data_IF_748648911867
#
_entry.id   IF_748648911867
#
_cell.length_a   1.000
_cell.length_b   1.000
_cell.length_c   1.000
_cell.angle_alpha   90.00
_cell.angle_beta   90.00
_cell.angle_gamma   90.00
#
_symmetry.space_group_name_H-M   'P 1'
#
loop_
_entity.id
_entity.type
_entity.pdbx_description
1 polymer ?
#
# COMPACT_ATOMS: atom_id res chain seq x y z
N UNK A 1 -37.12 -6.73 6.28
CA UNK A 1 -37.31 -6.62 8.03
C UNK A 1 -37.32 -8.50 7.92
N UNK A 2 -36.08 -9.13 8.25
CA UNK A 2 -35.67 -10.45 8.96
C UNK A 2 -35.88 -10.00 10.17
N UNK A 3 -36.56 -11.12 10.95
CA UNK A 3 -36.21 -11.50 12.45
C UNK A 3 -34.67 -12.12 12.76
N UNK A 4 -33.81 -12.24 13.84
CA UNK A 4 -33.34 -13.34 14.17
C UNK A 4 -33.77 -14.66 14.66
N UNK A 5 -33.37 -15.74 14.12
CA UNK A 5 -33.76 -17.11 14.75
C UNK A 5 -32.55 -17.59 15.88
N UNK A 6 -33.37 -17.64 16.85
CA UNK A 6 -32.59 -18.45 17.82
C UNK A 6 -31.74 -20.00 17.04
N UNK A 7 -30.71 -20.14 17.65
CA UNK A 7 -30.30 -21.57 17.74
C UNK A 7 -31.03 -22.90 18.06
N UNK A 8 -31.86 -23.74 18.16
CA UNK A 8 -32.36 -24.63 18.85
C UNK A 8 -31.00 -25.16 19.68
N UNK A 9 -31.16 -25.36 21.36
CA UNK A 9 -30.80 -25.62 21.94
C UNK A 9 -29.85 -26.75 21.88
N UNK A 10 -28.93 -27.32 22.18
CA UNK A 10 -28.14 -28.88 22.38
C UNK A 10 -28.88 -29.21 23.32
N UNK A 11 -29.19 -30.39 23.41
CA UNK A 11 -29.48 -31.23 24.98
C UNK A 11 -28.36 -31.88 25.19
N UNK A 12 -27.00 -31.13 25.83
CA UNK A 12 -26.18 -31.72 26.73
C UNK A 12 -26.80 -31.88 27.99
N UNK A 13 -27.26 -32.83 28.48
CA UNK A 13 -27.34 -32.91 30.27
C UNK A 13 -25.97 -33.13 30.70
N UNK A 14 -25.12 -32.57 31.29
CA UNK A 14 -24.23 -33.14 32.86
C UNK A 14 -24.78 -33.53 33.82
N UNK A 15 -23.75 -34.79 34.56
CA UNK A 15 -24.21 -34.88 35.67
C UNK A 15 -24.26 -34.68 37.00
N UNK A 16 -24.77 -33.12 36.49
CA UNK A 16 -24.16 -32.35 37.85
C UNK A 16 -25.38 -31.50 38.60
N UNK A 17 -26.41 -31.83 37.80
CA UNK A 17 -27.56 -30.49 37.93
C UNK A 17 -28.82 -31.12 39.26
N UNK A 18 -27.93 -32.28 40.23
CA UNK A 18 -28.35 -32.84 41.57
C UNK A 18 -28.41 -32.40 42.87
N UNK A 19 -28.02 -30.96 42.87
CA UNK A 19 -27.71 -30.22 43.99
C UNK A 19 -28.26 -28.63 43.62
N UNK A 20 -29.34 -28.58 44.52
CA UNK A 20 -30.09 -27.11 43.83
C UNK A 20 -29.44 -25.84 44.53
N UNK A 21 -28.38 -25.33 43.47
CA UNK A 21 -27.79 -24.16 43.13
C UNK A 21 -27.89 -23.50 42.06
N UNK A 22 -28.97 -22.26 42.00
CA UNK A 22 -29.07 -21.86 40.96
C UNK A 22 -28.16 -20.74 41.00
N UNK A 23 -26.72 -20.43 39.71
CA UNK A 23 -26.47 -19.82 39.11
C UNK A 23 -26.75 -19.46 38.24
N UNK A 24 -27.88 -18.17 38.21
CA UNK A 24 -28.22 -18.20 36.54
C UNK A 24 -26.93 -17.46 35.92
N UNK A 25 -26.21 -18.27 35.29
CA UNK A 25 -25.46 -17.83 34.46
C UNK A 25 -26.64 -17.34 32.82
N UNK A 26 -26.54 -16.09 32.66
CA UNK A 26 -27.61 -15.42 31.27
C UNK A 26 -25.94 -16.22 30.30
N UNK A 27 -26.07 -16.88 29.46
CA UNK A 27 -25.42 -17.73 28.36
C UNK A 27 -26.32 -16.69 27.02
N UNK A 28 -24.97 -15.77 27.00
CA UNK A 28 -25.25 -15.18 25.65
C UNK A 28 -24.60 -15.72 24.40
N UNK A 29 -25.85 -16.87 24.01
CA UNK A 29 -25.67 -17.23 22.69
C UNK A 29 -24.79 -16.33 22.00
N UNK A 30 -23.79 -16.52 20.96
CA UNK A 30 -23.32 -15.76 19.61
C UNK A 30 -24.30 -16.06 18.63
N UNK A 31 -24.66 -14.32 17.90
CA UNK A 31 -24.91 -14.44 16.82
C UNK A 31 -24.32 -15.03 15.51
N UNK A 32 -24.69 -15.94 15.62
CA UNK A 32 -24.31 -16.65 14.29
C UNK A 32 -24.88 -16.13 12.67
N UNK A 33 -24.02 -15.64 12.20
CA UNK A 33 -24.29 -15.02 10.42
C UNK A 33 -24.61 -16.12 9.87
N UNK A 34 -25.78 -16.80 9.15
CA UNK A 34 -26.44 -17.19 7.83
C UNK A 34 -25.22 -17.08 6.78
N UNK A 35 -24.74 -18.05 6.68
CA UNK A 35 -23.85 -18.06 5.50
C UNK A 35 -24.53 -18.51 4.48
N UNK A 36 -25.95 -17.91 4.08
CA UNK A 36 -26.56 -18.54 3.17
C UNK A 36 -26.66 -17.95 2.36
N UNK A 37 -25.78 -17.81 0.91
CA UNK A 37 -25.94 -16.85 -0.39
C UNK A 37 -28.02 -16.02 -0.56
N UNK A 38 -28.27 -15.15 -0.33
CA UNK A 38 -28.91 -14.74 -0.78
C UNK A 38 -28.98 -14.47 -2.59
N UNK A 39 -30.09 -14.75 -3.25
CA UNK A 39 -30.22 -14.52 -4.42
C UNK A 39 -30.22 -12.88 -4.22
N UNK A 40 -29.84 -12.40 -5.29
CA UNK A 40 -29.58 -10.73 -5.55
C UNK A 40 -30.70 -10.52 -5.96
N UNK A 41 -31.63 -9.40 -5.13
CA UNK A 41 -32.46 -8.82 -5.74
C UNK A 41 -32.07 -7.60 -6.40
N UNK A 42 -32.68 -7.28 -7.57
CA UNK A 42 -31.76 -6.50 -8.47
C UNK A 42 -32.12 -5.04 -8.50
N UNK A 43 -33.19 -4.57 -7.11
CA UNK A 43 -33.74 -3.07 -6.61
C UNK A 43 -32.58 -2.65 -5.62
N UNK A 44 -31.26 -1.69 -6.28
CA UNK A 44 -30.50 -0.96 -5.61
C UNK A 44 -29.38 -1.94 -4.92
N UNK A 45 -28.27 -1.73 -5.34
CA UNK A 45 -26.84 -2.27 -5.06
C UNK A 45 -26.28 -1.50 -3.67
N UNK A 46 -26.96 -2.08 -2.32
CA UNK A 46 -26.30 -0.93 -1.25
C UNK A 46 -24.95 -1.61 -1.23
N UNK A 47 -24.15 -0.95 -0.48
CA UNK A 47 -22.83 -1.10 0.63
C UNK A 47 -22.78 -2.47 1.51
N UNK A 48 -24.03 -2.81 1.75
CA UNK A 48 -24.56 -4.05 3.04
C UNK A 48 -24.75 -4.98 1.70
N UNK A 49 -25.57 -4.78 0.75
CA UNK A 49 -25.75 -6.10 -0.06
C UNK A 49 -24.70 -6.70 -0.59
N UNK A 50 -24.11 -5.13 -1.24
CA UNK A 50 -22.27 -5.94 -2.11
C UNK A 50 -21.65 -5.95 -0.74
N UNK A 51 -21.55 -6.25 0.52
CA UNK A 51 -20.94 -6.53 1.63
C UNK A 51 -21.01 -7.71 1.74
N UNK A 52 -22.04 -8.21 1.53
CA UNK A 52 -22.92 -9.49 1.59
C UNK A 52 -22.35 -10.45 0.63
N UNK A 53 -21.68 -9.55 -0.60
CA UNK A 53 -21.49 -10.44 -1.82
C UNK A 53 -19.97 -10.25 -2.10
N UNK A 54 -18.86 -11.57 -1.89
CA UNK A 54 -17.57 -11.12 -1.88
C UNK A 54 -16.95 -10.60 -3.13
N UNK A 55 -17.51 -11.21 -4.10
CA UNK A 55 -16.43 -11.03 -5.18
C UNK A 55 -16.56 -9.44 -6.15
N UNK A 56 -17.18 -8.71 -5.81
CA UNK A 56 -16.45 -7.01 -5.66
C UNK A 56 -15.05 -6.59 -4.96
N UNK A 57 -14.82 -7.33 -3.64
CA UNK A 57 -13.81 -6.90 -2.61
C UNK A 57 -12.89 -7.88 -3.32
N UNK A 58 -12.98 -9.19 -3.60
CA UNK A 58 -12.60 -9.81 -4.02
C UNK A 58 -11.51 -9.68 -4.87
N UNK A 59 -11.97 -8.99 -5.98
CA UNK A 59 -11.98 -8.28 -7.24
C UNK A 59 -10.57 -7.26 -6.90
N UNK A 60 -11.70 -5.94 -5.90
CA UNK A 60 -10.62 -5.04 -5.38
C UNK A 60 -9.05 -5.78 -5.14
N UNK A 61 -9.07 -6.23 -3.62
CA UNK A 61 -7.82 -6.80 -3.25
C UNK A 61 -7.11 -7.57 -4.01
N UNK A 62 -7.52 -8.40 -5.16
CA UNK A 62 -6.82 -8.81 -6.86
C UNK A 62 -6.11 -7.88 -6.77
N UNK A 63 -6.97 -6.69 -7.49
CA UNK A 63 -6.16 -5.97 -8.31
C UNK A 63 -5.42 -4.80 -6.82
N UNK A 64 -5.35 -4.47 -6.02
CA UNK A 64 -5.10 -4.32 -5.20
C UNK A 64 -3.26 -5.20 -5.19
N UNK A 65 -3.58 -6.15 -5.04
CA UNK A 65 -2.49 -7.47 -4.84
C UNK A 65 -1.29 -7.39 -6.62
N UNK A 66 -2.07 -7.00 -7.31
CA UNK A 66 -1.39 -7.08 -8.47
C UNK A 66 -1.06 -5.57 -8.79
N UNK A 67 -1.30 -4.86 -8.15
CA UNK A 67 -0.69 -3.48 -7.59
C UNK A 67 0.56 -3.72 -6.85
N UNK A 68 0.39 -4.19 -5.88
CA UNK A 68 1.60 -4.23 -5.17
C UNK A 68 2.96 -5.26 -5.58
N UNK A 69 2.71 -5.88 -6.43
CA UNK A 69 3.52 -7.46 -7.49
C UNK A 69 4.22 -5.96 -8.60
N UNK A 70 3.27 -5.18 -8.97
CA UNK A 70 3.81 -4.20 -10.24
C UNK A 70 4.99 -3.14 -9.55
N UNK A 71 4.63 -2.63 -7.77
CA UNK A 71 5.71 -1.79 -7.08
C UNK A 71 6.88 -2.60 -7.18
N UNK A 72 6.81 -3.95 -6.83
CA UNK A 72 8.04 -4.94 -6.29
C UNK A 72 8.52 -5.15 -7.82
N UNK A 73 8.24 -5.39 -9.01
CA UNK A 73 8.89 -5.51 -10.47
C UNK A 73 9.16 -4.07 -10.73
N UNK A 74 8.53 -3.25 -10.55
CA UNK A 74 9.23 -1.80 -10.50
C UNK A 74 10.66 -1.70 -9.74
N UNK A 75 10.41 -1.70 -8.72
CA UNK A 75 11.70 -1.78 -7.44
C UNK A 75 12.76 -2.55 -8.28
N UNK A 76 12.33 -3.39 -8.95
CA UNK A 76 13.57 -5.04 -9.19
C UNK A 76 13.72 -3.61 -10.67
N UNK A 77 12.77 -3.73 -11.51
CA UNK A 77 13.83 -2.45 -12.64
C UNK A 77 14.16 -1.58 -12.74
N UNK A 78 13.85 -1.56 -11.56
CA UNK A 78 15.17 -0.03 -11.21
C UNK A 78 16.57 -0.60 -11.02
N UNK A 79 16.55 -1.39 -10.00
CA UNK A 79 18.01 -1.53 -8.98
C UNK A 79 18.44 -2.08 -9.92
N UNK A 80 18.06 -3.10 -10.92
CA UNK A 80 18.38 -3.77 -12.50
C UNK A 80 19.31 -2.78 -13.18
N UNK A 81 19.09 -1.44 -13.01
CA UNK A 81 18.94 -0.15 -14.21
C UNK A 81 18.27 -0.83 -15.55
N UNK A 82 17.15 -1.48 -15.57
CA UNK A 82 16.49 -1.95 -16.48
C UNK A 82 15.50 -1.12 -17.20
N UNK A 83 15.27 0.19 -16.26
CA UNK A 83 14.34 1.08 -17.19
C UNK A 83 14.06 2.07 -18.32
N UNK A 84 14.87 1.87 -18.77
CA UNK A 84 15.55 2.56 -20.31
C UNK A 84 15.51 1.28 -21.43
N UNK A 85 15.69 0.13 -21.39
CA UNK A 85 16.12 -1.17 -22.53
C UNK A 85 15.01 -0.75 -23.55
N UNK A 86 13.70 -0.55 -23.38
CA UNK A 86 12.58 -0.79 -24.29
C UNK A 86 12.46 0.62 -24.53
N UNK A 87 13.18 0.98 -25.80
CA UNK A 87 12.60 2.37 -26.31
C UNK A 87 11.57 2.51 -27.14
N UNK A 88 10.87 1.49 -27.88
CA UNK A 88 9.86 2.13 -28.59
C UNK A 88 8.37 1.79 -27.65
N UNK A 89 7.78 2.48 -27.90
CA UNK A 89 6.35 2.60 -26.99
C UNK A 89 5.67 2.40 -27.96
N UNK A 90 4.38 1.37 -27.62
CA UNK A 90 3.22 1.01 -28.41
C UNK A 90 1.96 1.10 -27.83
N UNK A 91 1.07 1.77 -27.40
CA UNK A 91 0.14 1.50 -26.34
C UNK A 91 -0.47 0.25 -25.92
N UNK A 92 -0.81 -0.30 -27.12
CA UNK A 92 -1.56 -1.74 -26.86
C UNK A 92 -0.51 -3.40 -26.27
N UNK A 93 0.95 -2.61 -26.50
CA UNK A 93 1.93 -3.28 -26.20
C UNK A 93 2.52 -4.08 -27.59
N UNK A 94 3.34 -5.10 -27.40
CA UNK A 94 3.99 -5.84 -28.69
C UNK A 94 4.39 -7.50 -27.52
N UNK A 95 4.73 -8.00 -28.86
CA UNK A 95 5.38 -9.44 -28.47
C UNK A 95 6.78 -9.18 -28.09
N UNK A 96 7.59 -9.76 -27.34
CA UNK A 96 8.74 -9.43 -27.29
C UNK A 96 9.47 -10.37 -28.29
N UNK A 97 10.83 -9.88 -28.52
CA UNK A 97 11.79 -10.44 -29.56
C UNK A 97 11.77 -12.06 -29.12
N UNK A 98 11.26 -12.59 -30.44
CA UNK A 98 11.25 -14.90 -30.38
C UNK A 98 12.17 -15.36 -31.25
N UNK A 99 13.10 -14.67 -32.16
CA UNK A 99 14.15 -14.55 -32.87
C UNK A 99 15.04 -14.17 -32.66
N UNK A 100 16.50 -14.87 -32.80
CA UNK A 100 17.76 -14.36 -32.86
C UNK A 100 18.16 -13.70 -33.24
N UNK A 101 17.24 -12.78 -34.61
CA UNK A 101 17.68 -11.82 -35.56
C UNK A 101 16.68 -10.42 -34.75
N UNK A 102 15.58 -10.84 -34.39
CA UNK A 102 14.74 -9.55 -33.94
C UNK A 102 15.35 -9.35 -32.77
N UNK A 103 15.97 -10.01 -31.71
CA UNK A 103 17.35 -9.86 -30.74
C UNK A 103 18.01 -8.67 -30.96
N UNK A 104 18.80 -9.23 -31.98
CA UNK A 104 20.05 -8.57 -32.36
C UNK A 104 19.09 -6.78 -33.05
N UNK A 105 18.26 -7.04 -33.71
CA UNK A 105 17.51 -5.86 -34.32
C UNK A 105 17.02 -4.78 -32.84
N UNK A 106 17.00 -5.40 -31.80
CA UNK A 106 16.11 -4.94 -30.84
C UNK A 106 17.57 -3.97 -30.18
N UNK A 107 18.54 -4.62 -29.74
CA UNK A 107 19.83 -4.44 -29.41
C UNK A 107 20.64 -3.77 -30.00
N UNK A 108 20.83 -3.33 -31.25
CA UNK A 108 21.45 -2.71 -32.08
C UNK A 108 20.56 -1.20 -31.87
N UNK A 109 19.20 -1.06 -31.74
CA UNK A 109 18.59 -0.19 -31.24
C UNK A 109 18.97 0.63 -29.93
N UNK A 110 18.91 -0.47 -28.50
CA UNK A 110 19.49 0.01 -27.42
C UNK A 110 21.00 0.81 -27.77
N UNK A 111 21.76 -0.19 -28.42
CA UNK A 111 23.36 0.60 -28.65
C UNK A 111 23.35 2.00 -28.75
N UNK A 112 22.33 2.38 -29.52
CA UNK A 112 22.26 4.28 -29.72
C UNK A 112 21.82 4.85 -28.18
N UNK A 113 21.27 4.39 -27.57
CA UNK A 113 21.08 4.59 -26.39
C UNK A 113 21.93 5.33 -25.83
N UNK A 114 22.43 6.26 -25.02
CA UNK A 114 23.20 6.96 -23.38
C UNK A 114 23.53 5.87 -22.74
N UNK A 115 22.14 4.91 -22.41
CA UNK A 115 22.47 4.08 -21.41
C UNK A 115 23.51 2.92 -21.65
N UNK A 116 23.68 2.45 -23.20
CA UNK A 116 24.53 1.56 -23.28
C UNK A 116 26.09 1.70 -23.61
N UNK A 117 26.28 3.51 -23.74
CA UNK A 117 27.87 3.87 -23.39
C UNK A 117 27.85 3.52 -21.84
N UNK A 118 27.45 3.61 -20.90
CA UNK A 118 27.59 2.85 -19.17
C UNK A 118 27.84 1.45 -18.95
N UNK A 119 27.34 1.03 -20.07
CA UNK A 119 27.46 -0.82 -19.81
C UNK A 119 28.17 -1.24 -20.90
N UNK A 120 29.50 -0.73 -21.60
CA UNK A 120 30.24 -1.03 -22.52
C UNK A 120 30.83 -2.11 -22.24
N UNK A 121 30.78 -3.20 -23.40
CA UNK A 121 30.75 -4.76 -23.03
C UNK A 121 29.95 -5.41 -22.97
N UNK A 122 28.19 -5.30 -22.63
CA UNK A 122 27.17 -6.27 -22.57
C UNK A 122 27.11 -6.38 -23.83
N UNK A 123 26.79 -7.92 -23.70
CA UNK A 123 26.40 -9.00 -24.43
C UNK A 123 24.54 -8.82 -24.90
N UNK A 124 24.32 -9.87 -26.08
CA UNK A 124 23.25 -9.83 -26.39
C UNK A 124 22.28 -10.48 -25.08
N UNK A 125 22.74 -11.76 -24.18
CA UNK A 125 22.29 -12.35 -23.46
C UNK A 125 22.11 -11.31 -21.79
N UNK A 126 23.47 -9.84 -22.24
CA UNK A 126 23.14 -9.14 -20.48
C UNK A 126 22.16 -8.31 -21.21
N UNK A 127 21.68 -7.83 -22.51
CA UNK A 127 20.82 -7.25 -22.64
C UNK A 127 19.34 -7.55 -22.77
N UNK A 128 19.11 -8.78 -23.19
CA UNK A 128 17.66 -9.41 -22.34
C UNK A 128 17.60 -9.55 -21.06
N UNK A 129 18.15 -10.09 -20.50
CA UNK A 129 17.86 -9.88 -18.61
C UNK A 129 17.27 -8.39 -18.61
N UNK A 130 17.90 -7.63 -18.93
CA UNK A 130 17.21 -5.81 -18.48
C UNK A 130 15.70 -5.76 -19.26
N UNK A 131 15.78 -6.36 -20.76
CA UNK A 131 14.85 -6.38 -21.82
C UNK A 131 13.61 -6.65 -20.37
N UNK A 132 13.66 -8.24 -19.74
CA UNK A 132 12.49 -8.85 -19.37
C UNK A 132 12.13 -8.14 -18.02
N UNK A 133 12.72 -7.73 -17.21
CA UNK A 133 12.35 -6.40 -16.10
C UNK A 133 11.06 -5.57 -16.74
N UNK A 134 12.05 -4.77 -17.18
CA UNK A 134 11.09 -3.54 -18.24
C UNK A 134 9.90 -4.02 -18.69
N UNK A 135 10.54 -5.39 -19.92
CA UNK A 135 8.71 -5.65 -20.35
C UNK A 135 8.31 -6.33 -19.66
N UNK A 136 8.23 -7.25 -18.20
CA UNK A 136 7.28 -7.62 -17.62
C UNK A 136 6.87 -6.64 -16.82
N UNK A 137 7.52 -5.81 -16.20
CA UNK A 137 6.81 -4.42 -15.83
C UNK A 137 5.82 -3.74 -16.44
N UNK A 138 6.20 -3.30 -17.68
CA UNK A 138 4.79 -2.74 -19.00
C UNK A 138 3.67 -3.84 -19.36
N UNK A 139 4.37 -5.03 -19.52
CA UNK A 139 2.82 -5.91 -19.30
C UNK A 139 1.86 -6.26 -18.03
N UNK A 140 2.39 -6.39 -17.43
CA UNK A 140 1.81 -6.41 -15.94
C UNK A 140 1.27 -5.21 -15.76
N UNK A 141 1.72 -3.77 -15.89
CA UNK A 141 0.71 -2.63 -16.00
C UNK A 141 -0.84 -2.84 -17.04
N UNK A 142 -0.40 -3.19 -17.74
CA UNK A 142 -1.59 -3.33 -18.97
C UNK A 142 -2.51 -4.55 -18.51
N UNK A 143 -1.95 -5.61 -18.00
CA UNK A 143 -2.95 -6.62 -17.15
C UNK A 143 -3.29 -6.16 -16.03
N UNK A 144 -3.29 -5.05 -15.26
CA UNK A 144 -3.71 -4.41 -14.16
C UNK A 144 -4.84 -3.73 -14.60
N UNK A 145 -4.40 -2.98 -15.63
CA UNK A 145 -5.61 -1.83 -16.29
C UNK A 145 -6.52 -2.70 -16.73
N UNK A 146 -6.50 -3.98 -16.80
CA UNK A 146 -7.82 -4.64 -18.11
C UNK A 146 -8.67 -5.69 -16.61
N UNK A 147 -7.31 -5.92 -15.88
CA UNK A 147 -7.98 -6.76 -14.78
C UNK A 147 -9.02 -5.91 -13.56
N UNK A 148 -8.62 -4.49 -13.68
CA UNK A 148 -9.63 -3.40 -12.90
C UNK A 148 -10.59 -2.71 -13.87
N UNK A 149 -10.67 -2.98 -15.03
CA UNK A 149 -11.25 -1.75 -16.02
C UNK A 149 -12.56 -2.70 -16.67
N UNK A 150 -12.18 -3.94 -17.08
CA UNK A 150 -13.01 -5.33 -17.39
C UNK A 150 -14.34 -5.93 -15.85
N UNK A 151 -13.89 -5.84 -14.96
CA UNK A 151 -14.86 -6.30 -14.37
C UNK A 151 -15.57 -4.99 -13.64
N UNK A 152 -14.92 -3.70 -13.48
CA UNK A 152 -15.95 -2.13 -13.33
C UNK A 152 -17.04 -1.84 -14.38
N UNK A 153 -16.48 -2.45 -15.70
CA UNK A 153 -17.37 -2.24 -16.71
C UNK A 153 -18.86 -3.16 -16.22
N UNK A 154 -18.51 -4.50 -16.31
CA UNK A 154 -19.05 -5.68 -15.97
C UNK A 154 -20.17 -5.10 -15.12
N UNK A 155 -20.01 -4.94 -13.59
CA UNK A 155 -21.04 -5.00 -12.40
C UNK A 155 -21.61 -3.53 -13.06
N UNK A 156 -21.02 -2.20 -13.58
CA UNK A 156 -21.40 -1.27 -14.19
C UNK A 156 -22.87 -1.96 -15.29
N UNK A 157 -22.53 -2.40 -15.83
CA UNK A 157 -23.29 -3.02 -16.95
C UNK A 157 -24.76 -3.67 -16.13
N UNK A 158 -24.35 -4.81 -15.14
CA UNK A 158 -25.33 -5.29 -14.23
C UNK A 158 -25.55 -4.84 -13.24
N UNK A 159 -25.41 -3.09 -13.48
CA UNK A 159 -26.32 -2.34 -12.07
C UNK A 159 -25.72 -2.80 -11.15
N UNK A 160 -24.95 -3.85 -10.47
CA UNK A 160 -24.49 -4.74 -9.33
C UNK A 160 -23.73 -3.41 -8.19
N UNK A 161 -23.24 -2.51 -8.93
CA UNK A 161 -22.17 -1.36 -7.72
C UNK A 161 -23.45 -0.38 -7.70
N UNK A 162 -22.71 -0.36 -5.78
CA UNK A 162 -23.47 1.08 -4.83
C UNK A 162 -23.24 2.48 -5.67
N UNK A 163 -23.77 3.73 -5.52
CA UNK A 163 -23.96 4.84 -6.50
C UNK A 163 -22.76 5.70 -5.53
N UNK A 164 -22.81 5.15 -4.63
CA UNK A 164 -21.61 5.75 -3.49
C UNK A 164 -20.27 5.33 -3.88
N UNK A 165 -19.96 4.12 -4.57
CA UNK A 165 -19.07 3.56 -4.97
C UNK A 165 -18.33 4.03 -6.64
N UNK A 166 -18.86 4.64 -7.54
CA UNK A 166 -18.89 5.34 -9.28
C UNK A 166 -17.74 6.21 -8.85
N UNK A 167 -17.85 7.47 -7.85
CA UNK A 167 -17.25 8.22 -7.93
C UNK A 167 -15.66 7.74 -7.74
N UNK A 168 -15.44 7.35 -6.80
CA UNK A 168 -13.94 6.52 -6.08
C UNK A 168 -13.70 5.57 -6.91
N UNK A 169 -14.31 4.76 -8.05
CA UNK A 169 -13.68 3.90 -8.85
C UNK A 169 -13.36 4.92 -10.18
N UNK A 170 -14.16 5.98 -10.38
CA UNK A 170 -13.45 6.71 -11.28
C UNK A 170 -12.20 7.54 -11.15
N UNK A 171 -12.07 7.91 -9.71
CA UNK A 171 -10.94 7.74 -9.02
C UNK A 171 -9.76 7.27 -9.21
N UNK A 172 -10.39 5.99 -9.15
CA UNK A 172 -9.44 5.01 -8.99
C UNK A 172 -8.71 4.21 -10.96
N UNK A 173 -9.92 4.66 -11.88
CA UNK A 173 -9.45 4.51 -13.42
C UNK A 173 -8.38 5.86 -13.54
N UNK A 174 -8.74 7.23 -13.04
CA UNK A 174 -8.07 8.37 -13.42
C UNK A 174 -6.28 8.59 -12.69
N UNK A 175 -6.27 7.47 -11.48
CA UNK A 175 -5.02 7.51 -10.94
C UNK A 175 -4.28 6.38 -12.15
N UNK A 176 -4.74 5.18 -12.29
CA UNK A 176 -4.06 4.10 -12.96
C UNK A 176 -3.95 4.58 -14.63
N UNK A 177 -4.87 5.90 -15.28
CA UNK A 177 -4.02 5.99 -16.45
C UNK A 177 -3.33 7.24 -15.80
N UNK A 178 -3.08 8.06 -14.76
CA UNK A 178 -2.01 9.09 -14.41
C UNK A 178 -0.66 7.93 -14.16
N UNK A 179 -0.93 7.26 -13.36
CA UNK A 179 0.11 6.32 -13.58
C UNK A 179 0.95 5.73 -14.75
N UNK A 180 -0.04 5.24 -15.73
CA UNK A 180 0.56 4.88 -17.03
C UNK A 180 1.67 6.03 -17.84
N UNK A 181 0.60 7.32 -17.53
CA UNK A 181 1.07 9.04 -18.05
C UNK A 181 2.57 8.68 -17.24
N UNK A 182 2.30 8.78 -16.18
CA UNK A 182 4.07 9.50 -15.18
C UNK A 182 4.92 8.06 -15.83
N UNK A 183 4.47 6.81 -16.07
CA UNK A 183 5.58 5.62 -16.17
C UNK A 183 6.13 6.00 -17.59
N UNK A 184 5.41 6.68 -18.85
CA UNK A 184 5.68 7.23 -20.20
C UNK A 184 6.43 8.48 -19.60
N UNK A 185 6.45 9.28 -19.35
CA UNK A 185 7.38 10.09 -18.87
C UNK A 185 8.71 10.01 -18.41
N UNK A 186 8.53 9.06 -17.57
CA UNK A 186 10.11 8.47 -16.87
C UNK A 186 10.33 8.35 -18.03
N UNK A 187 9.85 7.04 -18.80
CA UNK A 187 10.82 6.75 -19.85
C UNK A 187 11.28 7.47 -20.78
N UNK A 188 10.21 8.08 -21.76
CA UNK A 188 10.26 9.14 -22.72
C UNK A 188 11.52 9.83 -22.67
N UNK A 189 11.54 10.56 -21.25
CA UNK A 189 12.75 11.79 -20.78
C UNK A 189 14.22 11.40 -20.61
N UNK A 190 14.69 10.06 -20.15
CA UNK A 190 15.41 9.30 -20.13
C UNK A 190 15.94 8.80 -21.77
N UNK A 191 15.21 8.99 -22.72
CA UNK A 191 16.02 8.57 -23.94
C UNK A 191 16.00 9.46 -24.91
N UNK A 192 15.39 11.05 -24.50
CA UNK A 192 15.61 12.54 -25.73
C UNK A 192 17.02 13.00 -25.16
N UNK A 193 16.83 13.76 -25.60
CA UNK A 193 18.00 15.35 -25.74
C UNK A 193 18.79 15.17 -24.03
N UNK A 194 17.57 15.26 -22.85
CA UNK A 194 17.66 15.53 -21.72
C UNK A 194 18.56 14.28 -21.17
N UNK A 195 18.80 13.17 -21.60
CA UNK A 195 19.92 11.83 -21.34
C UNK A 195 20.92 12.12 -22.26
N UNK A 196 21.00 12.85 -23.21
CA UNK A 196 22.00 13.33 -23.64
C UNK A 196 23.25 14.35 -22.90
N UNK A 197 22.29 15.30 -21.88
CA UNK A 197 22.73 16.49 -21.06
C UNK A 197 23.25 15.60 -19.69
N UNK A 198 22.62 14.49 -19.72
CA UNK A 198 22.81 14.26 -18.26
C UNK A 198 24.30 13.11 -18.46
N UNK A 199 24.40 12.59 -19.72
CA UNK A 199 25.68 12.04 -20.11
C UNK A 199 26.80 12.97 -19.88
N UNK A 200 26.48 14.39 -20.68
CA UNK A 200 27.62 15.47 -20.73
C UNK A 200 28.14 16.12 -19.55
N UNK A 201 26.91 16.36 -17.87
CA UNK A 201 27.32 16.90 -17.45
C UNK A 201 27.27 15.78 -15.91
N UNK A 202 26.93 14.53 -15.75
CA UNK A 202 27.26 13.88 -14.92
C UNK A 202 28.14 12.46 -15.05
N UNK A 203 28.07 11.67 -16.16
CA UNK A 203 28.56 10.62 -16.54
C UNK A 203 27.70 9.36 -17.00
N UNK A 204 26.55 9.78 -15.82
CA UNK A 204 25.42 8.74 -16.13
C UNK A 204 24.45 9.01 -16.51
N UNK A 205 23.01 8.50 -16.67
CA UNK A 205 21.62 8.46 -17.38
C UNK A 205 20.79 7.72 -16.53
N UNK A 206 19.97 8.15 -16.13
CA UNK A 206 19.28 7.54 -14.74
C UNK A 206 17.76 8.79 -15.00
N UNK A 207 16.29 7.56 -14.94
CA UNK A 207 15.45 8.76 -14.57
C UNK A 207 15.24 9.83 -13.17
N UNK A 208 15.17 10.86 -13.56
CA UNK A 208 15.13 11.88 -12.33
C UNK A 208 14.84 11.28 -10.82
N UNK A 209 15.31 11.31 -9.99
CA UNK A 209 14.50 11.29 -9.36
C UNK A 209 13.21 11.50 -8.47
N UNK A 210 12.84 13.04 -8.98
CA UNK A 210 11.50 13.51 -9.01
C UNK A 210 10.58 12.56 -9.99
N UNK A 211 10.91 12.50 -10.82
CA UNK A 211 10.28 11.09 -11.44
C UNK A 211 9.51 9.99 -11.07
N UNK A 212 10.77 9.36 -10.54
CA UNK A 212 10.89 8.28 -9.75
C UNK A 212 9.73 8.24 -8.56
N UNK A 213 10.27 9.51 -7.64
CA UNK A 213 9.52 9.35 -6.38
C UNK A 213 7.96 10.03 -6.91
N UNK A 214 8.04 10.48 -7.94
CA UNK A 214 6.31 10.77 -8.31
C UNK A 214 5.84 9.47 -8.44
N UNK A 215 6.00 8.74 -9.42
CA UNK A 215 5.43 7.16 -9.95
C UNK A 215 5.39 6.49 -9.10
N UNK A 216 6.24 6.40 -7.94
CA UNK A 216 6.29 5.69 -6.64
C UNK A 216 5.00 6.12 -5.70
N UNK A 217 4.71 7.40 -5.73
CA UNK A 217 3.92 8.01 -4.89
C UNK A 217 2.44 7.56 -4.95
N UNK A 218 2.03 7.82 -7.10
CA UNK A 218 1.13 7.59 -7.47
C UNK A 218 0.69 6.45 -7.15
N UNK A 219 2.02 5.06 -7.57
CA UNK A 219 1.87 3.77 -7.26
C UNK A 219 0.99 3.14 -5.84
N UNK A 220 1.65 3.95 -5.14
CA UNK A 220 1.84 3.79 -3.24
C UNK A 220 -0.12 4.23 -3.08
N UNK A 221 -0.32 5.47 -3.78
CA UNK A 221 -1.82 6.28 -3.64
C UNK A 221 -2.68 5.13 -4.16
N UNK A 222 -2.96 4.77 -5.28
CA UNK A 222 -3.40 3.94 -6.05
C UNK A 222 -3.96 2.69 -4.96
N UNK A 223 -2.61 1.94 -4.71
CA UNK A 223 -2.43 1.10 -3.95
C UNK A 223 -3.44 1.06 -2.19
N UNK A 224 -3.62 2.53 -2.03
CA UNK A 224 -3.99 2.69 -0.74
C UNK A 224 -5.04 3.07 -0.72
N UNK A 225 -5.97 3.59 -1.87
CA UNK A 225 -7.17 3.56 -2.31
C UNK A 225 -7.78 2.27 -2.39
N UNK A 226 -7.59 1.35 -3.40
CA UNK A 226 -7.97 0.21 -3.24
C UNK A 226 -8.15 -0.34 -2.04
N UNK A 227 -6.91 -0.90 -1.36
CA UNK A 227 -6.79 -1.47 0.00
C UNK A 227 -8.08 -0.88 0.83
N UNK A 228 -8.51 0.42 1.12
CA UNK A 228 -9.05 1.19 1.76
C UNK A 228 -10.50 0.93 1.15
N UNK A 229 -11.00 0.63 -0.05
CA UNK A 229 -12.12 0.27 -0.73
C UNK A 229 -12.21 -1.15 -0.19
N UNK A 230 -11.74 -1.71 -0.38
CA UNK A 230 -11.53 -3.18 -0.41
C UNK A 230 -12.12 -3.29 1.45
N UNK A 231 -11.34 -2.81 2.50
CA UNK A 231 -11.81 -2.45 3.38
C UNK A 231 -12.98 -2.63 4.05
N UNK A 232 -13.95 -1.25 3.27
CA UNK A 232 -15.43 -0.59 3.31
C UNK A 232 -16.19 -1.22 2.52
N UNK A 233 -15.75 -2.64 2.11
CA UNK A 233 -16.86 -3.21 1.10
C UNK A 233 -17.01 -4.53 2.28
N UNK A 234 -16.03 -5.41 2.90
CA UNK A 234 -15.89 -6.13 3.84
C UNK A 234 -16.01 -6.01 5.33
N UNK A 235 -16.01 -4.95 5.72
CA UNK A 235 -16.42 -4.34 6.93
C UNK A 235 -17.26 -2.65 6.69
N UNK A 236 -18.51 -3.18 6.20
CA UNK A 236 -19.36 -1.98 6.41
C UNK A 236 -19.36 -0.44 7.55
N UNK A 237 -20.18 0.19 7.17
CA UNK A 237 -20.44 1.69 8.26
C UNK A 237 -21.21 0.95 9.37
N UNK A 238 -21.93 0.02 8.97
CA UNK A 238 -22.98 -0.55 10.22
C UNK A 238 -22.01 -1.81 11.42
N UNK A 239 -20.94 -2.25 11.01
CA UNK A 239 -20.29 -2.90 12.01
C UNK A 239 -19.37 -2.07 12.88
N UNK A 240 -18.91 -1.16 12.16
CA UNK A 240 -18.26 0.39 13.21
C UNK A 240 -19.31 0.45 14.34
N UNK A 241 -20.64 0.78 13.96
CA UNK A 241 -21.51 1.70 14.46
C UNK A 241 -21.61 0.58 16.12
N UNK A 242 -22.23 -0.73 15.50
CA UNK A 242 -22.21 -1.44 16.44
C UNK A 242 -20.79 -1.73 17.41
N UNK A 243 -19.81 -1.94 17.21
CA UNK A 243 -18.92 -1.86 17.81
C UNK A 243 -18.74 -0.50 18.51
N UNK A 244 -19.18 0.74 18.37
CA UNK A 244 -18.90 1.70 18.88
C UNK A 244 -20.05 2.06 20.28
N UNK A 245 -21.20 1.37 20.34
CA UNK A 245 -22.15 0.56 21.49
C UNK A 245 -21.48 0.36 22.28
N UNK A 246 -20.92 -0.97 22.33
CA UNK A 246 -20.06 -1.71 23.18
C UNK A 246 -18.89 -1.12 23.67
N UNK A 247 -18.25 0.08 23.46
CA UNK A 247 -17.52 1.05 23.78
C UNK A 247 -17.50 1.61 25.22
N UNK A 248 -16.89 1.79 26.18
CA UNK A 248 -17.71 3.07 27.06
C UNK A 248 -17.31 4.25 26.25
N UNK A 249 -17.85 5.19 26.64
CA UNK A 249 -17.41 6.89 26.03
C UNK A 249 -16.37 7.41 26.47
N UNK A 250 -15.62 7.30 27.69
CA UNK A 250 -14.63 7.63 28.07
C UNK A 250 -13.31 7.04 27.16
N UNK A 251 -12.94 5.36 27.17
CA UNK A 251 -12.41 5.12 26.32
C UNK A 251 -12.39 4.93 24.72
N UNK A 252 -13.56 5.18 24.14
CA UNK A 252 -14.15 6.16 22.54
C UNK A 252 -13.30 7.21 22.95
N UNK A 253 -13.38 8.11 23.33
CA UNK A 253 -12.45 9.75 23.79
C UNK A 253 -11.06 9.51 23.14
N UNK A 254 -10.63 8.62 23.81
CA UNK A 254 -9.09 7.74 24.43
C UNK A 254 -8.74 7.16 22.89
N UNK A 255 -9.93 6.06 21.95
CA UNK A 255 -9.59 5.54 20.77
C UNK A 255 -9.29 6.33 19.63
N UNK A 256 -10.43 7.55 19.68
CA UNK A 256 -10.79 8.59 18.55
C UNK A 256 -9.00 9.30 18.86
N UNK A 257 -8.53 9.87 20.17
CA UNK A 257 -7.14 10.53 19.70
C UNK A 257 -6.01 9.51 19.15
N UNK A 258 -5.60 8.18 20.00
CA UNK A 258 -5.19 7.55 19.28
C UNK A 258 -4.93 7.41 17.76
N UNK A 259 -6.04 6.83 17.22
CA UNK A 259 -6.56 7.29 15.83
C UNK A 259 -6.40 8.27 15.02
N UNK A 260 -5.99 9.40 15.86
CA UNK A 260 -6.16 10.55 14.79
C UNK A 260 -4.54 10.80 14.82
N UNK A 261 -3.55 10.11 15.78
CA UNK A 261 -2.00 9.89 16.22
C UNK A 261 -1.71 9.07 14.75
N UNK A 262 -2.68 8.06 14.92
CA UNK A 262 -2.19 6.91 14.49
C UNK A 262 -2.36 7.43 12.70
N UNK A 263 -3.12 8.31 12.36
CA UNK A 263 -3.37 9.24 10.78
C UNK A 263 -2.20 10.17 10.64
N UNK A 264 -1.78 10.43 12.03
CA UNK A 264 -0.43 11.52 11.55
C UNK A 264 0.56 10.27 11.35
N UNK A 265 1.14 9.42 11.90
CA UNK A 265 1.80 8.25 11.86
C UNK A 265 1.92 8.06 10.31
N UNK A 266 0.87 7.79 10.35
CA UNK A 266 0.49 6.97 8.39
C UNK A 266 0.95 7.99 7.69
N UNK A 267 0.53 9.64 7.91
CA UNK A 267 1.32 10.45 7.00
C UNK A 267 2.93 10.84 7.18
N UNK A 268 3.38 10.43 8.14
CA UNK A 268 5.17 10.11 8.30
C UNK A 268 4.99 8.97 7.31
N UNK A 269 4.71 7.82 7.43
CA UNK A 269 5.17 7.01 6.67
C UNK A 269 5.40 6.91 5.13
N UNK A 270 3.42 7.57 4.66
CA UNK A 270 4.03 8.35 3.12
C UNK A 270 4.97 9.16 2.66
N UNK A 271 5.42 9.83 3.78
CA UNK A 271 6.29 10.69 3.63
C UNK A 271 8.47 9.91 3.90
N UNK A 272 8.18 9.05 4.22
CA UNK A 272 9.24 8.05 4.86
C UNK A 272 9.04 6.93 3.42
N UNK A 273 8.36 6.83 2.80
CA UNK A 273 7.87 5.91 1.57
C UNK A 273 8.63 6.67 0.05
N UNK A 274 8.07 8.19 0.32
CA UNK A 274 8.56 9.20 -0.61
C UNK A 274 10.18 9.40 -0.79
N UNK A 275 10.66 9.40 0.58
CA UNK A 275 12.18 9.50 1.06
C UNK A 275 12.74 8.47 0.31
N UNK A 276 12.57 7.43 0.30
CA UNK A 276 13.10 6.61 0.15
C UNK A 276 13.63 6.22 -1.62
N UNK A 277 11.97 6.91 -2.34
CA UNK A 277 12.40 7.13 -3.68
C UNK A 277 13.85 7.78 -3.95
N UNK A 278 13.36 8.90 -3.56
CA UNK A 278 14.63 9.76 -3.75
C UNK A 278 16.10 9.06 -3.43
N UNK A 279 16.50 8.14 -2.07
CA UNK A 279 17.19 7.39 -1.56
C UNK A 279 17.61 6.42 -2.96
N UNK A 280 16.87 5.65 -3.49
CA UNK A 280 16.96 4.75 -4.84
C UNK A 280 17.30 5.79 -5.89
N UNK A 281 16.75 6.41 -6.12
CA UNK A 281 16.75 7.58 -7.35
C UNK A 281 17.81 8.11 -7.83
N UNK A 282 18.99 8.70 -6.78
CA UNK A 282 20.07 8.81 -6.43
C UNK A 282 21.39 8.08 -5.94
N UNK A 283 20.90 7.04 -5.91
CA UNK A 283 22.07 5.68 -5.24
C UNK A 283 22.64 6.21 -4.07
N UNK A 284 22.24 6.99 -3.15
CA UNK A 284 22.71 7.37 -1.58
C UNK A 284 22.88 6.18 -0.88
N UNK A 285 21.71 4.99 -1.31
CA UNK A 285 22.12 3.88 -0.26
C UNK A 285 22.86 3.48 -0.47
N UNK A 286 24.51 3.24 -1.40
CA UNK A 286 25.92 2.77 -1.46
C UNK A 286 26.69 4.31 -0.94
N UNK A 287 26.62 5.10 -0.58
CA UNK A 287 27.09 5.74 0.00
C UNK A 287 27.72 5.91 1.70
N UNK A 288 27.45 5.92 2.60
CA UNK A 288 27.35 5.43 3.86
C UNK A 288 26.71 4.38 4.07
N UNK A 289 27.43 3.17 4.84
CA UNK A 289 27.23 1.61 4.67
C UNK A 289 27.15 1.63 6.21
N UNK A 290 27.53 2.51 7.50
CA UNK A 290 27.43 2.14 8.86
C UNK A 290 26.14 2.91 9.76
N UNK A 291 25.83 2.03 10.81
CA UNK A 291 24.95 2.51 11.51
C UNK A 291 24.56 2.48 13.02
N UNK A 292 24.16 3.83 13.88
CA UNK A 292 23.92 4.20 13.41
C UNK A 292 24.25 5.74 12.87
N UNK A 293 25.83 5.94 12.71
CA UNK A 293 26.24 6.54 12.45
C UNK A 293 26.47 6.56 10.95
N UNK A 294 26.96 7.66 10.04
CA UNK A 294 27.25 7.91 8.79
C UNK A 294 28.73 7.76 8.77
N UNK A 295 29.53 6.61 9.00
CA UNK A 295 30.91 6.56 8.88
C UNK A 295 31.13 6.63 10.34
N UNK A 296 32.28 7.68 10.43
CA UNK A 296 32.28 8.10 11.77
C UNK A 296 31.83 9.15 12.30
N UNK A 297 30.79 9.74 11.39
CA UNK A 297 30.05 10.90 11.71
C UNK A 297 28.89 10.84 12.17
N UNK A 298 27.79 11.39 13.16
CA UNK A 298 26.25 11.32 13.44
C UNK A 298 26.02 11.98 12.32
N UNK A 299 26.13 13.12 11.90
CA UNK A 299 25.77 14.35 11.20
C UNK A 299 26.86 14.64 9.70
N UNK A 300 27.31 14.35 8.45
CA UNK A 300 27.99 14.63 7.39
C UNK A 300 28.20 16.25 7.66
N UNK A 301 29.18 16.62 6.93
CA UNK A 301 29.30 17.75 6.75
C UNK A 301 28.65 18.73 5.81
N UNK A 302 28.84 17.98 4.74
CA UNK A 302 28.68 18.26 3.44
C UNK A 302 26.98 18.44 2.91
N UNK A 303 26.21 19.09 3.67
CA UNK A 303 24.48 18.91 3.62
C UNK A 303 23.88 19.71 2.99
N UNK A 304 24.42 21.15 2.53
CA UNK A 304 24.09 21.80 1.88
C UNK A 304 24.91 23.29 0.96
N UNK A 305 25.87 21.68 0.27
CA UNK A 305 26.24 22.68 -0.68
C UNK A 305 26.07 22.42 -2.12
N UNK A 306 24.58 22.12 -2.21
CA UNK A 306 24.24 22.34 -3.68
C UNK A 306 23.13 23.68 -3.64
N UNK A 307 23.62 24.49 -4.68
CA UNK A 307 22.20 25.58 -4.52
C UNK A 307 21.39 25.56 -5.62
N UNK A 308 20.24 25.65 -5.03
CA UNK A 308 19.46 26.39 -4.48
C UNK A 308 19.53 25.58 -3.24
N UNK A 309 19.84 25.80 -1.71
CA UNK A 309 19.54 24.44 -0.54
C UNK A 309 18.78 23.89 -0.46
N UNK A 310 17.23 24.28 -1.20
CA UNK A 310 16.13 22.87 -0.86
C UNK A 310 16.84 21.78 -1.96
N UNK A 311 17.44 21.83 -3.14
CA UNK A 311 17.97 20.54 -3.75
C UNK A 311 18.44 19.51 -2.77
N UNK A 312 18.83 20.04 -1.62
CA UNK A 312 19.56 18.77 -1.39
C UNK A 312 18.86 17.98 -0.38
N UNK A 313 17.35 18.12 -0.32
CA UNK A 313 16.64 17.39 0.40
C UNK A 313 16.19 16.41 -0.82
N UNK A 314 16.69 16.43 -1.50
CA UNK A 314 16.55 15.53 -3.05
C UNK A 314 17.44 15.26 -3.70
N UNK A 315 18.77 15.74 -3.99
CA UNK A 315 19.44 15.70 -4.40
C UNK A 315 21.06 15.47 -3.76
N UNK A 316 21.09 16.17 -2.60
CA UNK A 316 22.62 15.89 -1.74
C UNK A 316 22.67 14.35 -1.02
N UNK A 317 23.36 13.42 -1.53
CA UNK A 317 23.40 12.25 -1.32
C UNK A 317 23.00 11.99 0.16
N UNK A 318 24.81 12.65 1.02
CA UNK A 318 24.41 12.89 2.52
C UNK A 318 22.98 13.25 3.11
N UNK A 319 22.29 14.59 2.48
CA UNK A 319 21.32 14.70 3.28
C UNK A 319 20.13 13.89 2.77
N UNK A 320 19.84 13.51 1.95
CA UNK A 320 18.79 12.76 1.10
C UNK A 320 18.61 11.04 2.02
N UNK A 321 20.22 10.59 2.30
CA UNK A 321 20.63 9.17 3.27
C UNK A 321 20.11 10.01 5.09
N UNK A 322 20.69 10.85 5.32
CA UNK A 322 20.51 10.96 6.50
C UNK A 322 18.75 11.22 6.78
N UNK A 323 17.96 12.25 5.77
CA UNK A 323 16.59 12.06 5.90
C UNK A 323 15.90 11.28 6.32
N UNK A 324 16.09 10.14 5.13
CA UNK A 324 15.18 8.93 5.41
C UNK A 324 15.49 8.61 6.43
N UNK A 325 16.86 7.84 6.77
CA UNK A 325 16.89 7.62 8.34
C UNK A 325 16.46 7.93 9.98
N UNK A 326 16.02 9.16 9.19
CA UNK A 326 15.72 9.76 10.93
C UNK A 326 14.12 9.82 10.45
N UNK A 327 13.43 10.15 9.50
CA UNK A 327 11.71 9.64 9.26
C UNK A 327 11.73 8.36 9.19
N UNK A 328 12.57 7.06 8.73
CA UNK A 328 11.96 5.71 9.12
C UNK A 328 12.01 5.51 11.08
N UNK A 329 13.24 5.81 11.92
CA UNK A 329 13.35 6.30 13.03
C UNK A 329 12.46 6.92 13.77
N UNK A 330 11.82 8.14 13.40
CA UNK A 330 10.38 8.54 14.06
C UNK A 330 9.11 8.38 13.28
N UNK A 331 9.35 7.17 12.36
CA UNK A 331 7.92 6.72 12.01
C UNK A 331 7.97 5.30 12.84
N UNK A 332 9.17 4.74 12.84
CA UNK A 332 8.51 3.53 13.79
C UNK A 332 8.43 4.53 15.29
N UNK A 333 8.81 5.14 16.12
CA UNK A 333 8.78 5.71 17.50
C UNK A 333 7.21 6.10 17.35
N UNK A 334 6.77 6.87 16.33
CA UNK A 334 5.24 6.96 16.24
C UNK A 334 4.51 5.39 16.21
N UNK A 335 4.86 5.07 15.40
CA UNK A 335 3.96 3.47 15.69
C UNK A 335 3.88 2.86 17.28
N UNK A 336 5.22 2.93 17.79
CA UNK A 336 5.74 2.18 18.94
C UNK A 336 4.46 3.46 20.01
N UNK A 337 4.64 4.59 19.87
CA UNK A 337 3.80 5.53 20.87
C UNK A 337 2.17 5.40 20.67
N UNK A 338 1.76 4.98 19.15
CA UNK A 338 0.56 4.76 18.99
C UNK A 338 0.19 3.36 19.72
N UNK A 339 1.26 2.20 19.96
CA UNK A 339 1.55 1.03 20.47
C UNK A 339 0.69 1.22 21.55
N UNK A 340 2.26 1.45 22.07
CA UNK A 340 1.98 1.85 23.51
C UNK A 340 0.86 2.47 24.03
N UNK A 341 0.13 3.38 23.63
CA UNK A 341 -0.98 4.17 23.79
C UNK A 341 -2.26 3.00 23.96
N UNK A 342 -2.24 2.52 23.02
CA UNK A 342 -3.66 1.37 23.04
C UNK A 342 -3.49 0.10 23.72
N UNK A 343 -2.00 -0.14 24.37
CA UNK A 343 -1.47 -1.51 24.97
C UNK A 343 -1.90 -0.68 26.64
N UNK A 344 -2.67 0.54 26.63
CA UNK A 344 -3.09 0.43 28.04
C UNK A 344 -4.51 -0.39 28.40
N UNK A 345 -4.54 -1.02 29.67
CA UNK A 345 -5.23 -2.21 30.14
C UNK A 345 -6.57 -2.11 29.86
N UNK A 346 -7.32 -1.07 30.36
CA UNK A 346 -8.18 -0.34 30.11
C UNK A 346 -9.01 0.32 28.79
N UNK A 347 -7.71 0.30 27.64
CA UNK A 347 -8.19 0.24 26.59
C UNK A 347 -7.98 -0.97 25.62
N UNK A 348 -7.22 -1.58 26.02
CA UNK A 348 -7.02 -2.68 25.01
C UNK A 348 -7.51 -3.63 25.05
N UNK A 349 -8.78 -3.95 26.73
CA UNK A 349 -9.37 -4.70 26.69
C UNK A 349 -10.66 -4.77 26.29
N UNK A 350 -11.30 -3.53 25.91
CA UNK A 350 -11.89 -3.14 24.99
C UNK A 350 -12.02 -2.91 23.36
N UNK A 351 -11.22 -3.19 23.19
CA UNK A 351 -10.62 -3.02 21.55
C UNK A 351 -11.15 -3.99 21.03
N UNK A 352 -11.83 -4.56 19.41
CA UNK A 352 -12.34 -5.31 19.05
C UNK A 352 -10.87 -6.14 19.24
N UNK A 353 -10.92 -8.16 18.72
CA UNK A 353 -9.67 -8.78 18.38
C UNK A 353 -9.15 -7.98 17.28
N UNK A 354 -10.12 -7.81 16.37
CA UNK A 354 -9.05 -7.15 14.80
C UNK A 354 -8.42 -6.11 15.05
N UNK A 355 -8.99 -5.41 15.76
CA UNK A 355 -8.33 -3.72 15.76
C UNK A 355 -6.96 -4.23 16.46
N UNK A 356 -6.84 -4.98 17.37
CA UNK A 356 -5.69 -5.79 18.48
C UNK A 356 -4.77 -6.13 17.18
N UNK A 357 -5.47 -7.31 16.80
CA UNK A 357 -4.44 -7.76 15.77
C UNK A 357 -3.84 -6.73 14.42
N UNK A 358 -4.71 -5.88 14.34
CA UNK A 358 -3.86 -4.54 13.19
C UNK A 358 -2.69 -3.75 13.68
N UNK A 359 -3.00 -3.70 15.01
CA UNK A 359 -2.14 -2.80 15.85
C UNK A 359 -1.02 -3.43 16.31
N UNK A 360 -0.65 -4.64 16.17
CA UNK A 360 0.04 -5.69 16.57
C UNK A 360 0.75 -5.71 15.44
N UNK A 361 0.67 -6.23 13.94
CA UNK A 361 0.72 -6.56 12.65
C UNK A 361 1.66 -5.21 12.39
N UNK A 362 0.84 -3.91 12.71
CA UNK A 362 1.57 -2.59 12.49
C UNK A 362 3.23 -2.65 12.75
N UNK A 363 2.87 -2.43 14.25
CA UNK A 363 3.82 -2.34 14.74
C UNK A 363 5.46 -3.35 14.83
N UNK A 364 4.74 -4.77 14.41
CA UNK A 364 5.81 -6.05 13.63
C UNK A 364 5.92 -5.27 12.50
N UNK A 365 5.52 -4.76 11.77
CA UNK A 365 5.82 -4.43 10.08
C UNK A 365 6.49 -3.44 10.22
N UNK A 366 6.43 -2.55 11.02
CA UNK A 366 7.14 -1.12 10.92
C UNK A 366 8.57 -1.23 11.98
N UNK A 367 8.77 -2.21 12.60
CA UNK A 367 10.31 -2.92 13.32
C UNK A 367 10.64 -4.01 12.12
N UNK A 368 10.05 -4.72 11.46
CA UNK A 368 10.54 -5.34 10.37
C UNK A 368 11.26 -4.69 9.28
N UNK A 369 10.45 -3.11 8.80
CA UNK A 369 10.55 -2.41 7.93
C UNK A 369 12.36 -1.84 8.23
N UNK A 370 12.29 -1.48 9.23
CA UNK A 370 13.76 -0.53 9.80
C UNK A 370 14.52 -1.43 9.85
N UNK A 371 14.54 -2.34 10.79
CA UNK A 371 15.63 -3.60 10.62
C UNK A 371 15.86 -4.03 9.35
N UNK A 372 14.97 -4.06 8.78
CA UNK A 372 15.12 -4.35 6.61
C UNK A 372 15.83 -3.39 6.09
N UNK A 373 15.60 -2.32 6.50
CA UNK A 373 16.27 -1.18 5.82
C UNK A 373 17.69 -0.55 6.65
N UNK A 374 18.53 -0.85 7.56
CA UNK A 374 19.20 -1.43 8.38
C UNK A 374 20.28 -2.32 7.71
N UNK A 375 19.67 -3.67 7.13
CA UNK A 375 20.38 -4.83 6.89
C UNK A 375 20.94 -4.42 5.50
N UNK A 376 19.82 -3.84 4.94
CA UNK A 376 19.97 -2.92 2.90
C UNK A 376 21.10 -2.45 3.38
N UNK A 377 20.85 -1.27 4.01
CA UNK A 377 22.29 -0.46 4.00
C UNK A 377 23.18 -0.70 4.52
N UNK A 378 23.69 -1.76 5.44
CA UNK A 378 24.91 -2.54 5.67
C UNK A 378 25.76 -3.31 4.59
N UNK A 379 24.52 -4.16 4.10
CA UNK A 379 24.72 -4.79 3.16
C UNK A 379 24.96 -4.26 1.66
N UNK A 380 25.29 -2.80 1.63
CA UNK A 380 25.73 -2.06 0.42
C UNK A 380 24.74 -2.15 -0.58
N UNK A 381 23.19 -2.07 -0.28
CA UNK A 381 21.60 -2.06 -1.00
C UNK A 381 21.68 -3.45 -2.35
N UNK A 382 22.14 -4.80 -1.49
CA UNK A 382 21.66 -6.21 -2.63
C UNK A 382 19.95 -6.10 -3.16
N UNK A 383 20.32 -6.59 -4.27
CA UNK A 383 19.05 -6.45 -4.50
C UNK A 383 18.05 -7.06 -4.35
N UNK A 384 17.95 -8.20 -4.09
CA UNK A 384 17.10 -8.87 -2.97
C UNK A 384 16.65 -7.83 -1.95
N UNK A 385 17.36 -7.40 -1.70
CA UNK A 385 17.33 -6.90 0.13
C UNK A 385 16.55 -5.40 -0.41
N UNK A 386 17.06 -5.04 -1.32
CA UNK A 386 16.49 -3.70 -1.80
C UNK A 386 14.94 -3.93 -1.52
N UNK A 387 14.47 -5.01 -2.78
CA UNK A 387 13.57 -5.21 -3.83
C UNK A 387 12.29 -5.29 -1.92
N UNK A 388 13.25 -6.67 -0.82
CA UNK A 388 12.30 -7.01 0.36
C UNK A 388 11.92 -5.43 0.87
N UNK A 389 13.01 -4.60 0.69
CA UNK A 389 12.42 -3.65 1.65
C UNK A 389 11.34 -2.41 1.11
N UNK A 390 11.27 -2.76 -0.53
CA UNK A 390 10.18 -2.24 -0.79
C UNK A 390 8.77 -2.90 -0.79
N UNK A 391 8.70 -4.24 -0.32
CA UNK A 391 7.73 -5.27 -0.01
C UNK A 391 7.16 -5.01 1.29
N UNK A 392 8.51 -4.79 2.21
CA UNK A 392 8.11 -5.03 3.70
C UNK A 392 7.17 -2.94 3.54
N UNK A 393 7.80 -2.18 2.74
CA UNK A 393 6.83 -0.82 2.81
C UNK A 393 5.59 -1.29 2.47
N UNK A 394 5.17 -1.82 1.62
CA UNK A 394 4.00 -2.09 1.16
C UNK A 394 2.68 -3.34 1.90
N UNK A 395 3.44 -3.86 2.65
CA UNK A 395 3.01 -4.74 3.75
C UNK A 395 2.47 -3.63 5.14
N UNK A 396 3.64 -2.95 5.40
CA UNK A 396 3.18 -2.07 6.86
C UNK A 396 2.25 -0.93 5.94
N UNK A 397 2.51 -0.19 5.07
CA UNK A 397 1.35 0.51 4.63
C UNK A 397 -0.48 -0.25 4.81
N UNK A 398 -0.04 -1.68 4.44
CA UNK A 398 -1.31 -2.18 4.68
C UNK A 398 -1.71 -2.55 6.12
N UNK A 399 -0.84 -3.08 6.83
CA UNK A 399 -1.11 -2.72 8.15
C UNK A 399 -1.52 -1.85 8.80
N UNK A 400 -0.90 -0.74 8.10
CA UNK A 400 -1.20 0.51 8.86
C UNK A 400 -3.01 1.15 8.37
N UNK A 401 -3.28 0.99 7.12
CA UNK A 401 -4.13 1.30 6.23
C UNK A 401 -5.57 -0.02 7.29
N UNK A 402 -5.12 -0.74 7.26
CA UNK A 402 -6.22 -1.97 8.14
C UNK A 402 -6.15 -1.69 9.82
N UNK A 403 -5.39 -1.21 10.14
CA UNK A 403 -5.37 -0.57 11.42
C UNK A 403 -5.87 0.65 11.71
N UNK A 404 -5.76 1.93 11.03
CA UNK A 404 -7.30 2.66 10.55
C UNK A 404 -8.52 2.40 10.71
N UNK A 405 -8.68 1.42 9.45
CA UNK A 405 -10.04 1.06 9.28
C UNK A 405 -10.30 0.41 10.35
N UNK A 406 -9.68 -0.38 11.06
CA UNK A 406 -10.74 -1.14 12.32
C UNK A 406 -11.11 -0.34 13.44
N UNK A 407 -9.88 0.55 13.72
CA UNK A 407 -10.44 1.83 14.37
C UNK A 407 -11.46 2.84 14.32
N UNK A 408 -12.24 2.80 12.82
CA UNK A 408 -13.15 3.63 12.19
C UNK A 408 -14.47 3.58 13.27
N UNK A 409 -14.82 2.42 14.34
CA UNK A 409 -15.82 3.11 15.23
C UNK A 409 -15.55 4.07 16.54
N UNK A 410 -14.43 4.64 16.06
CA UNK A 410 -14.03 6.10 17.30
C UNK A 410 -13.77 6.86 16.33
N UNK A 411 -14.51 7.15 15.04
CA UNK A 411 -14.71 8.38 14.29
C UNK A 411 -16.13 9.28 14.83
N UNK A 412 -16.04 10.34 14.81
CA UNK A 412 -17.11 11.11 15.63
C UNK A 412 -18.26 10.58 14.30
N UNK A 413 -19.46 10.26 15.06
CA UNK A 413 -20.77 10.80 14.62
C UNK A 413 -20.65 11.62 13.69
N UNK A 414 -21.15 12.43 12.11
CA UNK A 414 -21.46 13.10 11.48
C UNK A 414 -22.73 13.38 12.09
N UNK A 415 -23.60 14.86 12.31
CA UNK A 415 -24.71 15.20 12.93
C UNK A 415 -26.09 14.14 12.45
N UNK A 416 -25.61 14.12 10.83
CA UNK A 416 -27.05 13.12 10.49
C UNK A 416 -26.91 11.58 11.16
N UNK A 417 -25.97 10.90 11.57
CA UNK A 417 -25.79 9.68 11.56
C UNK A 417 -26.15 9.71 13.17
N UNK A 418 -25.76 10.63 14.00
CA UNK A 418 -26.40 11.05 15.52
C UNK A 418 -28.16 10.87 15.79
N UNK A 419 -28.83 11.52 14.22
CA UNK A 419 -30.13 12.00 14.20
C UNK A 419 -30.86 10.30 13.68
N UNK A 420 -29.98 10.05 12.62
CA UNK A 420 -30.88 8.52 12.60
C UNK A 420 -30.26 6.94 13.63
N UNK A 421 -29.21 7.29 14.56
CA UNK A 421 -29.49 6.29 15.49
C UNK A 421 -30.20 6.67 16.27
N UNK A 422 -30.33 7.78 16.78
CA UNK A 422 -32.36 8.53 17.74
C UNK A 422 -33.06 8.29 17.10
N UNK A 423 -33.34 8.00 15.91
CA UNK A 423 -34.61 7.65 14.93
C UNK A 423 -34.60 6.27 15.38
N UNK A 424 -33.89 5.69 14.83
CA UNK A 424 -33.92 4.30 15.11
C UNK A 424 -34.72 3.48 16.33
N UNK A 425 -35.57 2.54 16.22
CA UNK A 425 -36.53 2.56 17.73
C UNK A 425 -36.05 1.16 18.46
N UNK A 426 -36.30 2.28 20.01
CA UNK A 426 -35.32 1.53 20.69
C UNK A 426 -35.62 0.11 21.69
N UNK A 427 -36.67 -0.80 20.23
CA UNK A 427 -37.18 -1.40 21.05
C UNK A 427 -36.28 -3.05 19.97
N UNK A 428 -35.96 -4.26 20.98
CA UNK A 428 -35.20 -5.30 20.41
C UNK A 428 -36.59 -5.74 20.30
#
# INVERSE_FOLDING_TARGET
MVKPVMAAPSKTTSLWSRLGLQATKTTKLPLVYSTKARKFAASTATLENVAANRPIAYWIFGTAAMVGGMIAVGGATRLTRSGLSMVQWKPQGSLPPMTPEEWEAQFDIYKQFPEFQQRKNMTVEDFKGIFWWEYGHRMLGRTVGLVYTAPLVYFMLRKRLPRELYTRFAVLFSLGAAQGGVGWWMVRSGLEEHGHEQLKKRNEVRVSPYRLATHLGFAFTTLGVLLWTGFNLVAPPSRAAMTREMISPDVLKQVTRIRKILGHVSTALGYTILSGAFVAGIDAGMAYNTFPKMDNQWIPDDLFVIEPKYKNFFENVPLVQLDHRVLALSTLTGFTGVYAMARRKHIWNQLPQQSRNALNMALGAASGQVLLGITTLINCVPIPLGIAHQCGAIALMTATLWSQHTLNFAKPLKKAAQTAIKAAPKTL
#
